data_IF_313625034895
#
_entry.id   IF_313625034895
#
_cell.length_a   1.000
_cell.length_b   1.000
_cell.length_c   1.000
_cell.angle_alpha   90.00
_cell.angle_beta   90.00
_cell.angle_gamma   90.00
#
_symmetry.space_group_name_H-M   'P 1'
#
loop_
_entity.id
_entity.type
_entity.pdbx_description
1 polymer ?
#
# COMPACT_ATOMS: atom_id res chain seq x y z
N UNK A 1 -7.02 -2.43 31.49
CA UNK A 1 -8.33 -2.73 30.37
C UNK A 1 -7.71 -3.08 28.73
N UNK A 2 -9.38 -4.07 28.79
CA UNK A 2 -9.70 -4.74 27.22
C UNK A 2 -8.84 -4.37 25.81
N UNK A 3 -7.57 -4.71 25.51
CA UNK A 3 -7.55 -4.04 24.19
C UNK A 3 -8.87 -3.62 23.24
N UNK A 4 -8.57 -2.22 22.88
CA UNK A 4 -9.82 -1.97 21.93
C UNK A 4 -9.02 -2.82 20.38
N UNK A 5 -9.42 -3.38 19.87
CA UNK A 5 -8.97 -4.31 18.68
C UNK A 5 -9.26 -3.16 17.47
N UNK A 6 -9.27 -1.85 17.30
CA UNK A 6 -10.11 -0.76 16.26
C UNK A 6 -9.04 -0.02 16.57
N UNK A 7 -7.76 0.20 17.52
CA UNK A 7 -6.66 0.84 18.00
C UNK A 7 -5.86 0.59 17.94
N UNK A 8 -5.51 -0.73 17.51
CA UNK A 8 -3.83 -1.23 17.72
C UNK A 8 -3.35 -0.72 16.32
N UNK A 9 -3.82 -0.88 15.07
CA UNK A 9 -3.14 0.21 13.93
C UNK A 9 -2.72 0.95 14.14
N UNK A 10 -3.44 2.18 14.70
CA UNK A 10 -2.88 3.34 14.81
C UNK A 10 -2.07 4.01 15.85
N UNK A 11 -1.54 3.23 16.41
CA UNK A 11 -0.41 3.50 17.22
C UNK A 11 1.10 2.54 16.44
N UNK A 12 1.03 2.04 15.48
CA UNK A 12 1.80 0.55 14.10
C UNK A 12 2.36 2.00 13.46
N UNK A 13 0.62 2.44 13.02
CA UNK A 13 0.68 3.80 11.70
C UNK A 13 1.11 4.94 11.95
N UNK A 14 1.16 5.27 13.41
CA UNK A 14 2.07 7.10 13.61
C UNK A 14 3.37 6.47 14.42
N UNK A 15 3.78 5.39 14.95
CA UNK A 15 5.02 5.32 15.06
C UNK A 15 5.98 4.90 13.35
N UNK A 16 5.04 4.34 12.75
CA UNK A 16 5.78 4.27 10.98
C UNK A 16 5.96 5.51 10.57
N UNK A 17 5.42 6.27 10.59
CA UNK A 17 5.06 7.35 9.75
C UNK A 17 6.45 8.52 10.76
N UNK A 18 6.03 8.77 11.86
CA UNK A 18 7.35 9.19 12.50
C UNK A 18 8.34 9.08 12.37
N UNK A 19 8.97 7.67 12.11
CA UNK A 19 9.42 7.40 11.73
C UNK A 19 10.47 7.12 10.42
N UNK A 20 9.34 6.77 9.65
CA UNK A 20 9.77 7.90 7.91
C UNK A 20 9.65 9.23 7.88
N UNK A 21 9.52 10.10 8.55
CA UNK A 21 9.70 11.28 8.34
C UNK A 21 11.20 11.90 9.03
N UNK A 22 11.09 11.73 10.28
CA UNK A 22 12.48 11.90 11.01
C UNK A 22 13.71 11.46 10.02
N UNK A 23 13.41 9.95 9.49
CA UNK A 23 14.67 9.60 8.57
C UNK A 23 14.64 10.64 7.13
N UNK A 24 13.77 10.90 6.75
CA UNK A 24 13.63 11.86 5.12
C UNK A 24 14.66 12.97 5.91
N UNK A 25 14.10 13.56 6.90
CA UNK A 25 14.34 15.00 7.27
C UNK A 25 16.07 14.68 7.42
N UNK A 26 16.46 13.32 8.25
CA UNK A 26 17.94 13.40 8.52
C UNK A 26 18.64 13.23 7.17
N UNK A 27 17.86 12.09 6.32
CA UNK A 27 18.56 12.27 4.69
C UNK A 27 18.69 13.33 4.10
N UNK A 28 17.38 14.25 3.93
CA UNK A 28 17.49 15.81 3.33
C UNK A 28 19.02 16.82 3.88
N UNK A 29 19.80 16.60 4.99
CA UNK A 29 20.69 17.40 5.43
C UNK A 29 21.68 16.16 4.73
N UNK A 30 21.63 15.33 3.69
CA UNK A 30 23.21 14.59 3.23
C UNK A 30 23.47 15.25 1.53
N UNK A 31 24.66 14.92 0.93
CA UNK A 31 25.10 15.40 -0.29
C UNK A 31 24.69 14.58 -1.22
N UNK A 32 24.58 15.24 -2.24
CA UNK A 32 23.99 14.33 -3.68
C UNK A 32 24.07 13.16 -3.69
N UNK A 33 25.77 12.87 -3.79
CA UNK A 33 26.48 11.48 -4.15
C UNK A 33 25.79 10.37 -3.73
N UNK A 34 25.88 10.55 -1.84
CA UNK A 34 25.53 9.94 -1.19
C UNK A 34 24.18 9.43 -0.96
N UNK A 35 23.47 10.65 -0.88
CA UNK A 35 21.66 10.08 -1.38
C UNK A 35 21.28 8.91 -2.96
N UNK A 36 22.26 9.22 -4.20
CA UNK A 36 22.09 8.72 -5.15
C UNK A 36 22.54 6.85 -4.68
N UNK A 37 24.12 7.02 -3.79
CA UNK A 37 24.42 5.49 -3.22
C UNK A 37 23.39 4.81 -2.55
N UNK A 38 22.51 5.42 -1.68
CA UNK A 38 21.40 5.23 -0.59
C UNK A 38 20.23 4.60 -1.57
N UNK A 39 19.81 5.04 -2.62
CA UNK A 39 18.98 4.79 -3.67
C UNK A 39 19.42 3.22 -4.02
N UNK A 40 20.61 3.24 -4.57
CA UNK A 40 21.22 1.82 -5.30
C UNK A 40 21.43 0.63 -4.35
N UNK A 41 21.13 1.07 -2.88
CA UNK A 41 21.47 0.30 -2.15
C UNK A 41 20.11 -0.18 -1.33
N UNK A 42 19.10 0.87 -1.59
CA UNK A 42 18.01 0.85 -1.05
C UNK A 42 17.20 -0.56 -2.11
N UNK A 43 17.21 -0.48 -3.62
CA UNK A 43 16.76 -1.22 -3.94
C UNK A 43 16.88 -2.94 -4.07
N UNK A 44 18.02 -3.32 -3.33
CA UNK A 44 18.24 -4.68 -3.36
C UNK A 44 17.84 -5.31 -2.13
N UNK A 45 17.77 -4.18 -0.89
CA UNK A 45 16.87 -4.69 0.29
C UNK A 45 15.73 -4.23 0.11
N UNK A 46 15.09 -4.06 -0.71
CA UNK A 46 13.36 -4.34 -0.72
C UNK A 46 13.02 -5.25 -1.83
N UNK A 47 14.00 -5.89 -2.71
CA UNK A 47 13.75 -6.67 -3.85
C UNK A 47 13.77 -8.27 -3.12
N UNK A 48 14.93 -8.10 -1.92
CA UNK A 48 15.00 -9.48 -1.07
C UNK A 48 13.64 -9.28 -0.30
N UNK A 49 12.31 -10.57 -0.92
CA UNK A 49 11.72 -11.21 -0.02
C UNK A 49 12.60 -11.97 1.02
N UNK A 50 12.80 -11.30 1.76
CA UNK A 50 13.48 -12.43 3.08
C UNK A 50 12.63 -13.57 3.52
N UNK A 51 11.55 -13.26 3.07
CA UNK A 51 10.27 -14.06 4.21
C UNK A 51 10.04 -15.24 3.40
N UNK A 52 10.37 -15.16 2.04
CA UNK A 52 9.71 -16.80 1.24
C UNK A 52 11.07 -17.00 0.79
N UNK A 53 11.94 -16.97 0.22
CA UNK A 53 13.14 -17.78 -0.12
C UNK A 53 13.57 -18.70 0.72
N UNK A 54 13.16 -20.06 0.31
CA UNK A 54 14.21 -21.21 0.79
C UNK A 54 14.96 -21.08 -0.60
N UNK A 55 15.95 -21.45 -0.28
CA UNK A 55 16.95 -21.88 -1.31
C UNK A 55 17.58 -20.47 -1.91
N UNK A 56 17.93 -19.35 -1.56
CA UNK A 56 19.09 -18.30 -1.91
C UNK A 56 20.67 -18.64 -1.72
N UNK A 57 21.19 -19.57 -1.45
CA UNK A 57 22.49 -20.31 -0.89
C UNK A 57 23.14 -19.12 -0.29
N UNK A 58 24.53 -19.37 0.37
CA UNK A 58 25.53 -19.34 1.31
C UNK A 58 25.39 -17.47 1.58
N UNK A 59 24.90 -16.64 1.00
CA UNK A 59 24.49 -15.18 1.19
C UNK A 59 23.42 -15.18 2.36
N UNK A 60 22.39 -16.28 2.20
CA UNK A 60 20.77 -16.36 3.46
C UNK A 60 21.71 -16.50 4.65
N UNK A 61 22.49 -17.57 4.49
CA UNK A 61 23.26 -18.29 5.66
C UNK A 61 24.41 -17.20 6.58
N UNK A 62 25.11 -16.23 5.49
CA UNK A 62 26.05 -15.20 5.96
C UNK A 62 24.93 -14.06 6.88
N UNK A 63 23.65 -14.06 6.64
CA UNK A 63 22.38 -13.00 6.44
C UNK A 63 21.98 -13.49 7.67
N UNK A 64 21.51 -14.34 8.03
CA UNK A 64 20.83 -15.40 9.40
C UNK A 64 21.96 -15.71 9.95
N UNK A 65 23.26 -15.32 10.11
CA UNK A 65 24.36 -15.72 11.28
C UNK A 65 24.67 -14.06 11.30
N UNK A 66 24.53 -12.94 11.04
CA UNK A 66 24.65 -11.68 11.39
C UNK A 66 22.89 -10.69 12.22
N UNK A 67 22.21 -11.43 11.29
CA UNK A 67 21.15 -10.90 11.30
C UNK A 67 19.71 -11.59 12.08
N UNK A 68 19.42 -11.20 13.30
CA UNK A 68 18.58 -11.96 13.80
C UNK A 68 17.01 -11.58 13.47
N UNK A 69 15.91 -12.39 13.25
CA UNK A 69 14.73 -12.12 12.82
C UNK A 69 14.33 -10.73 13.24
N UNK A 70 14.38 -10.01 14.07
CA UNK A 70 13.97 -8.50 14.21
C UNK A 70 14.39 -7.73 13.26
N UNK A 71 15.83 -8.03 12.88
CA UNK A 71 16.77 -6.54 11.90
C UNK A 71 15.69 -6.98 10.41
N UNK A 72 14.99 -8.06 9.71
CA UNK A 72 14.38 -8.07 8.33
C UNK A 72 13.52 -7.27 8.28
N UNK A 73 12.54 -7.53 9.65
CA UNK A 73 11.35 -6.08 9.64
C UNK A 73 12.03 -5.11 9.92
N UNK A 74 12.86 -4.26 10.46
CA UNK A 74 13.74 -2.80 10.38
C UNK A 74 14.41 -2.71 9.06
N UNK A 75 14.67 -3.68 8.00
CA UNK A 75 15.04 -3.09 6.86
C UNK A 75 13.99 -3.10 6.04
N UNK A 76 12.99 -3.71 6.11
CA UNK A 76 11.29 -3.02 5.25
C UNK A 76 11.53 -1.81 5.29
N UNK A 77 11.12 -1.84 6.80
CA UNK A 77 10.97 -0.41 7.57
C UNK A 77 11.91 1.32 6.69
N UNK A 78 13.21 0.15 6.76
CA UNK A 78 14.40 1.46 6.17
C UNK A 78 13.57 1.40 4.86
N UNK A 79 13.84 0.89 4.26
CA UNK A 79 13.90 0.59 2.55
C UNK A 79 12.31 1.29 2.18
N UNK A 80 11.24 0.89 2.59
CA UNK A 80 10.16 1.70 2.20
C UNK A 80 10.67 3.34 2.67
N UNK A 81 11.50 4.02 3.25
CA UNK A 81 11.44 5.30 3.64
C UNK A 81 12.59 5.54 2.56
N UNK A 82 13.52 4.84 2.27
CA UNK A 82 14.23 5.36 1.66
C UNK A 82 13.83 5.72 -0.12
N UNK A 83 12.88 4.52 -0.37
CA UNK A 83 12.37 4.83 -1.63
C UNK A 83 11.56 6.01 -1.58
N UNK A 84 10.70 5.83 -0.88
CA UNK A 84 9.78 7.37 -0.52
C UNK A 84 10.55 8.86 -1.13
N UNK A 85 11.79 8.68 0.00
CA UNK A 85 12.88 9.98 0.02
C UNK A 85 13.31 9.84 -1.88
N UNK A 86 13.63 8.78 -2.17
CA UNK A 86 13.68 8.53 -3.81
C UNK A 86 12.85 9.65 -4.63
N UNK A 87 11.56 9.21 -4.54
CA UNK A 87 10.22 9.54 -5.07
C UNK A 87 10.16 11.28 -4.69
N UNK A 88 10.22 11.54 -3.58
CA UNK A 88 10.33 12.74 -3.30
C UNK A 88 11.45 14.14 -3.92
N UNK A 89 12.51 13.51 -3.85
CA UNK A 89 13.73 14.29 -4.66
C UNK A 89 13.67 14.37 -5.87
N UNK A 90 13.06 13.26 -7.14
CA UNK A 90 13.11 13.02 -8.29
C UNK A 90 12.30 13.35 -8.86
N UNK A 91 12.24 14.42 -9.64
CA UNK A 91 11.26 15.29 -10.96
C UNK A 91 10.86 14.54 -11.54
N UNK A 92 11.55 13.49 -12.14
CA UNK A 92 11.39 12.44 -13.20
C UNK A 92 10.38 11.73 -12.75
N UNK A 93 11.03 10.97 -11.66
CA UNK A 93 10.19 9.52 -10.65
C UNK A 93 8.38 10.49 -9.98
N UNK A 94 8.69 11.42 -10.04
CA UNK A 94 7.33 12.13 -9.66
C UNK A 94 6.61 12.32 -11.27
N UNK A 95 6.93 12.56 -12.21
CA UNK A 95 6.53 12.38 -13.09
C UNK A 95 5.53 11.10 -13.72
N UNK A 96 6.78 10.12 -13.73
CA UNK A 96 6.11 8.86 -13.67
C UNK A 96 5.00 8.23 -12.66
N UNK A 97 5.34 8.89 -11.41
CA UNK A 97 4.17 8.49 -10.68
C UNK A 97 2.83 9.44 -10.54
N UNK A 98 2.87 10.56 -11.38
CA UNK A 98 2.13 11.67 -11.37
C UNK A 98 1.16 11.43 -12.81
N UNK A 99 1.69 10.27 -13.22
CA UNK A 99 1.23 10.14 -15.09
C UNK A 99 -0.33 9.75 -14.88
N UNK A 100 -1.32 9.54 -15.88
CA UNK A 100 -2.49 9.03 -15.67
C UNK A 100 -3.04 7.83 -15.37
N UNK A 101 -2.19 7.02 -15.73
CA UNK A 101 -2.13 4.98 -15.41
C UNK A 101 -1.67 5.34 -13.62
N UNK A 102 -0.87 5.71 -13.23
CA UNK A 102 -0.06 5.80 -11.52
C UNK A 102 -1.48 6.51 -10.92
N UNK A 103 -2.31 7.12 -11.33
CA UNK A 103 -3.07 8.25 -10.76
C UNK A 103 -4.11 7.28 -10.82
N UNK A 104 -4.63 6.68 -11.89
CA UNK A 104 -6.02 5.85 -12.39
C UNK A 104 -5.73 4.59 -11.12
N UNK A 105 -4.72 4.11 -10.76
CA UNK A 105 -4.24 2.83 -10.33
C UNK A 105 -4.61 3.21 -8.97
N UNK A 106 -3.99 4.55 -8.17
CA UNK A 106 -4.23 4.96 -7.33
C UNK A 106 -5.37 5.76 -6.99
N UNK A 107 -6.28 6.00 -7.54
CA UNK A 107 -7.59 6.19 -7.71
C UNK A 107 -8.82 4.95 -6.98
N UNK A 108 -8.36 3.69 -7.70
CA UNK A 108 -8.91 2.15 -7.93
C UNK A 108 -8.38 1.78 -6.44
N UNK A 109 -6.97 2.16 -5.64
CA UNK A 109 -6.60 1.29 -5.25
C UNK A 109 -7.22 1.01 -4.18
N UNK A 110 -7.84 1.47 -3.41
CA UNK A 110 -8.40 1.20 -2.23
C UNK A 110 -9.82 0.59 -2.58
N UNK A 111 -10.70 0.88 -3.67
CA UNK A 111 -11.79 -0.52 -3.71
C UNK A 111 -11.01 -1.66 -4.21
N UNK A 112 -10.19 -1.93 -4.59
CA UNK A 112 -8.87 -3.18 -5.10
C UNK A 112 -8.89 -3.96 -3.62
N UNK A 113 -8.15 -2.97 -2.81
CA UNK A 113 -8.22 -3.91 -1.13
C UNK A 113 -8.88 -3.92 -0.44
N UNK A 114 -10.16 -3.86 -1.05
CA UNK A 114 -11.61 -4.20 -0.24
C UNK A 114 -12.24 -5.56 -1.35
N UNK A 115 -11.90 -5.67 -2.40
CA UNK A 115 -12.33 -6.35 -3.25
C UNK A 115 -11.43 -7.76 -3.56
N UNK A 116 -10.22 -7.46 -3.29
CA UNK A 116 -9.13 -8.85 -3.80
C UNK A 116 -9.52 -9.66 -3.19
N UNK A 117 -9.17 -9.56 -1.54
CA UNK A 117 -9.61 -10.85 -0.48
C UNK A 117 -10.61 -11.67 -0.98
N UNK A 118 -12.42 -11.16 -1.05
CA UNK A 118 -13.52 -12.05 -1.42
C UNK A 118 -12.72 -12.69 -2.60
N UNK A 119 -12.95 -11.90 -3.85
CA UNK A 119 -12.80 -12.76 -4.94
C UNK A 119 -11.22 -13.34 -5.45
N UNK A 120 -10.17 -13.04 -4.52
CA UNK A 120 -9.33 -14.44 -4.23
C UNK A 120 -9.82 -15.79 -3.21
N UNK A 121 -10.75 -15.76 -2.64
CA UNK A 121 -11.48 -16.99 -2.01
C UNK A 121 -12.41 -17.06 -3.21
N UNK A 122 -13.27 -16.07 -3.89
CA UNK A 122 -13.80 -16.89 -4.93
C UNK A 122 -13.70 -17.66 -6.00
N UNK A 123 -12.63 -17.06 -6.78
CA UNK A 123 -11.51 -17.90 -8.05
C UNK A 123 -10.57 -18.50 -7.45
N UNK A 124 -10.24 -18.77 -5.91
CA UNK A 124 -9.83 -19.97 -5.52
C UNK A 124 -10.68 -21.35 -5.42
N UNK A 125 -11.74 -21.31 -5.01
CA UNK A 125 -12.50 -22.14 -4.63
C UNK A 125 -13.71 -22.72 -5.98
N UNK A 126 -13.70 -22.04 -6.91
CA UNK A 126 -14.85 -22.07 -8.04
C UNK A 126 -13.82 -22.67 -9.40
N UNK A 127 -12.57 -22.05 -9.57
CA UNK A 127 -11.58 -21.87 -10.78
C UNK A 127 -10.90 -23.21 -10.80
N UNK A 128 -9.95 -23.26 -9.44
CA UNK A 128 -9.12 -24.57 -9.72
C UNK A 128 -10.31 -25.50 -9.73
N UNK A 129 -11.17 -26.30 -8.77
CA UNK A 129 -11.77 -27.17 -9.10
C UNK A 129 -12.46 -27.77 -10.70
N UNK A 130 -12.55 -26.13 -11.51
CA UNK A 130 -13.08 -26.45 -12.38
C UNK A 130 -12.14 -26.65 -13.06
N UNK A 131 -10.96 -26.43 -13.34
CA UNK A 131 -10.14 -26.10 -14.21
C UNK A 131 -8.80 -28.03 -13.97
N UNK A 132 -9.25 -28.71 -13.18
CA UNK A 132 -9.14 -30.48 -12.49
C UNK A 132 -10.02 -31.05 -13.30
N UNK A 133 -11.22 -30.73 -13.43
CA UNK A 133 -12.53 -31.53 -13.73
C UNK A 133 -11.94 -31.43 -15.47
N UNK A 134 -11.20 -30.30 -15.84
CA UNK A 134 -11.20 -30.22 -17.40
C UNK A 134 -9.57 -31.18 -17.68
N UNK A 135 -8.69 -31.85 -16.43
CA UNK A 135 -7.79 -32.66 -16.68
C UNK A 135 -6.63 -31.90 -17.00
N UNK A 136 -6.38 -30.61 -16.41
CA UNK A 136 -5.47 -29.08 -16.10
C UNK A 136 -4.66 -29.71 -15.30
N UNK A 137 -3.11 -28.96 -15.92
CA UNK A 137 -2.21 -29.25 -14.58
C UNK A 137 -2.38 -28.51 -13.44
N UNK A 138 -1.89 -28.97 -12.15
CA UNK A 138 -2.04 -27.86 -11.29
C UNK A 138 -1.93 -26.21 -11.03
N UNK A 139 -0.59 -26.62 -11.91
CA UNK A 139 0.24 -25.44 -11.91
C UNK A 139 -0.66 -24.46 -12.78
N UNK A 140 -0.65 -24.92 -14.23
CA UNK A 140 -1.73 -24.07 -14.74
C UNK A 140 -3.12 -23.79 -14.56
N UNK A 141 -3.84 -24.51 -13.70
CA UNK A 141 -4.69 -24.02 -12.97
C UNK A 141 -4.78 -22.74 -12.09
N UNK A 142 -3.80 -22.89 -11.21
CA UNK A 142 -3.19 -22.38 -10.08
C UNK A 142 -2.90 -20.78 -11.06
N UNK A 143 -2.07 -20.43 -12.46
CA UNK A 143 -1.89 -19.67 -13.00
C UNK A 143 -2.90 -19.01 -13.46
N UNK A 144 -3.82 -19.72 -14.30
CA UNK A 144 -4.72 -19.32 -14.62
C UNK A 144 -6.19 -18.65 -14.03
N UNK A 145 -6.27 -19.28 -12.71
CA UNK A 145 -6.87 -18.94 -11.18
C UNK A 145 -6.71 -17.13 -10.82
N UNK A 146 -4.76 -17.22 -10.86
CA UNK A 146 -3.94 -15.94 -10.55
C UNK A 146 -4.62 -15.23 -11.53
N UNK A 147 -4.23 -14.98 -12.63
CA UNK A 147 -4.53 -14.11 -13.64
C UNK A 147 -5.93 -13.97 -13.53
N UNK A 148 -7.50 -14.71 -13.91
CA UNK A 148 -8.66 -14.69 -13.68
C UNK A 148 -9.04 -13.51 -12.15
N UNK A 149 -8.40 -13.99 -11.52
CA UNK A 149 -8.45 -12.89 -10.16
C UNK A 149 -7.90 -11.44 -10.35
N UNK A 150 -7.12 -11.57 -10.80
CA UNK A 150 -6.23 -10.19 -10.97
C UNK A 150 -7.29 -9.35 -11.90
N UNK A 151 -7.64 -10.09 -13.14
CA UNK A 151 -8.34 -9.19 -13.59
C UNK A 151 -9.53 -8.93 -13.08
N UNK A 152 -10.57 -9.61 -12.91
CA UNK A 152 -11.81 -9.63 -11.91
C UNK A 152 -12.12 -8.90 -11.01
N UNK A 153 -10.38 -8.66 -9.91
CA UNK A 153 -10.74 -7.90 -9.08
C UNK A 153 -10.19 -6.83 -9.13
N UNK A 154 -9.83 -5.99 -10.22
CA UNK A 154 -9.38 -4.89 -10.85
C UNK A 154 -11.19 -4.27 -11.71
N UNK A 155 -11.83 -5.16 -12.52
CA UNK A 155 -12.88 -4.68 -13.12
C UNK A 155 -13.73 -4.50 -12.12
N UNK A 156 -14.21 -5.17 -11.05
CA UNK A 156 -14.79 -4.91 -9.80
C UNK A 156 -14.12 -3.49 -9.35
N UNK A 157 -13.60 -3.36 -8.61
CA UNK A 157 -12.61 -2.34 -8.35
C UNK A 157 -13.03 -1.01 -8.94
N UNK A 158 -12.57 -1.58 -10.06
CA UNK A 158 -13.11 -0.02 -10.85
C UNK A 158 -15.09 0.44 -11.08
N UNK A 159 -15.45 -1.17 -11.45
CA UNK A 159 -17.12 -0.54 -10.94
C UNK A 159 -17.38 -0.17 -9.67
N UNK A 160 -16.83 -0.48 -8.40
CA UNK A 160 -17.00 -0.05 -6.96
C UNK A 160 -16.86 1.48 -7.09
N UNK A 161 -15.31 1.59 -7.18
CA UNK A 161 -14.59 3.15 -7.90
C UNK A 161 -16.10 4.08 -8.33
N UNK A 162 -16.66 3.19 -8.99
CA UNK A 162 -17.35 4.77 -10.11
C UNK A 162 -18.68 4.59 -9.34
N UNK A 163 -18.84 4.03 -9.01
CA UNK A 163 -20.75 3.39 -8.81
C UNK A 163 -20.80 3.71 -7.39
N UNK A 164 -20.18 3.16 -6.43
CA UNK A 164 -20.18 3.46 -4.61
C UNK A 164 -19.24 4.53 -4.03
N UNK A 165 -18.01 4.83 -4.57
CA UNK A 165 -16.96 5.63 -3.85
C UNK A 165 -17.59 6.93 -3.89
N UNK A 166 -17.49 7.44 -5.07
CA UNK A 166 -17.40 8.75 -5.84
C UNK A 166 -18.63 9.24 -5.22
N UNK A 167 -20.39 8.43 -5.73
CA UNK A 167 -21.18 9.37 -5.42
C UNK A 167 -21.06 9.39 -3.99
N UNK A 168 -20.47 8.36 -2.74
CA UNK A 168 -20.49 8.56 -1.70
C UNK A 168 -19.85 9.64 -1.08
N UNK A 169 -18.79 9.60 -1.40
CA UNK A 169 -17.71 10.87 -1.29
C UNK A 169 -18.46 11.98 -1.70
N UNK A 170 -19.14 12.45 -3.10
CA UNK A 170 -19.84 13.78 -3.22
C UNK A 170 -21.24 13.94 -2.09
N UNK A 171 -21.86 12.81 -1.71
CA UNK A 171 -22.92 12.91 -0.22
C UNK A 171 -22.36 13.10 0.43
N UNK A 172 -21.42 12.87 1.29
CA UNK A 172 -20.62 13.15 2.24
C UNK A 172 -20.56 14.47 2.51
N UNK A 173 -19.67 14.79 1.65
CA UNK A 173 -19.74 16.63 1.22
C UNK A 173 -20.37 17.47 1.34
N UNK A 174 -21.59 16.95 0.48
CA UNK A 174 -22.80 17.94 0.86
C UNK A 174 -23.60 17.98 2.64
N UNK A 175 -23.53 16.76 2.95
CA UNK A 175 -23.77 16.62 4.25
C UNK A 175 -23.23 17.55 5.22
N UNK A 176 -21.90 17.38 4.67
CA UNK A 176 -20.90 18.36 5.94
C UNK A 176 -20.89 19.34 5.45
N UNK A 177 -21.44 20.09 4.23
CA UNK A 177 -21.79 21.83 4.11
C UNK A 177 -23.05 21.82 4.65
N UNK A 178 -23.77 21.13 4.76
CA UNK A 178 -25.20 21.29 5.83
C UNK A 178 -25.23 21.39 7.02
N UNK A 179 -24.26 20.53 7.18
CA UNK A 179 -23.91 20.50 9.44
C UNK A 179 -22.97 21.78 9.32
N UNK A 180 -22.31 22.26 8.92
CA UNK A 180 -21.19 23.58 9.14
C UNK A 180 -22.19 24.56 8.80
N UNK A 181 -23.25 24.93 8.12
CA UNK A 181 -24.29 26.04 7.93
C UNK A 181 -25.74 26.03 8.98
N UNK A 182 -25.46 25.15 9.48
CA UNK A 182 -26.63 24.53 11.33
C UNK A 182 -25.41 24.70 12.54
N UNK A 183 -24.23 25.04 12.46
CA UNK A 183 -23.37 25.69 13.55
C UNK A 183 -22.58 26.97 13.43
N UNK A 184 -23.34 27.21 12.23
CA UNK A 184 -22.56 28.74 12.29
C UNK A 184 -22.98 30.03 13.71
N UNK A 185 -22.27 30.48 14.11
CA UNK A 185 -22.98 31.09 15.49
C UNK A 185 -23.62 32.38 14.78
N UNK A 186 -24.66 32.39 15.39
CA UNK A 186 -25.94 33.22 15.39
C UNK A 186 -24.85 34.79 15.36
N UNK A 187 -24.81 35.80 14.93
CA UNK A 187 -24.08 37.12 14.96
C UNK A 187 -24.62 37.41 16.37
N UNK A 188 -23.75 37.98 17.07
CA UNK A 188 -24.22 38.59 18.63
C UNK A 188 -24.45 40.05 18.14
N UNK A 189 -25.93 40.23 18.77
CA UNK A 189 -26.61 41.72 18.58
C UNK A 189 -25.35 42.66 19.26
N UNK A 190 -24.45 43.66 18.36
CA UNK A 190 -23.89 44.41 18.66
C UNK A 190 -24.97 45.53 19.03
N UNK A 191 -24.60 45.53 20.71
CA UNK A 191 -25.44 46.63 21.36
C UNK A 191 -24.46 47.52 21.50
N UNK A 192 -25.17 48.67 21.12
CA UNK A 192 -24.65 50.09 21.11
C UNK A 192 -24.98 51.03 22.24
#
# INVERSE_FOLDING_TARGET
PPFNLTLWTLRVELEGSLFTMAVCVMLSKLRYRHRVVACLVALPIFHNRFEYAANYGGVDTLIRLIFEKEHARMLHRLGSVLILYTVCWSAWLQRVFQSRLCRYLGRISFCVYVVHWPIMLFMGDYVKPWAQGQGWTEETGKRLAAAACYVASHAVAHVATVYVDEPYVKWLRALERRLEMNIAPKPFPRHG
#
